data_IF_325240654137
#
_entry.id   IF_325240654137
#
_cell.length_a   1.000
_cell.length_b   1.000
_cell.length_c   1.000
_cell.angle_alpha   90.00
_cell.angle_beta   90.00
_cell.angle_gamma   90.00
#
_symmetry.space_group_name_H-M   'P 1'
#
loop_
_entity.id
_entity.type
_entity.pdbx_description
1 polymer ?
#
# COMPACT_ATOMS: atom_id res chain seq x y z
N UNK A 1 41.65 -7.53 -40.10
CA UNK A 1 40.74 -6.57 -40.23
C UNK A 1 39.43 -7.54 -40.26
N UNK A 2 39.03 -8.56 -40.77
CA UNK A 2 37.99 -8.91 -40.40
C UNK A 2 37.17 -9.57 -38.83
N UNK A 3 38.22 -9.58 -37.90
CA UNK A 3 38.10 -9.78 -36.66
C UNK A 3 37.65 -9.09 -35.57
N UNK A 4 37.75 -7.51 -36.32
CA UNK A 4 36.92 -6.13 -35.60
C UNK A 4 35.61 -6.25 -35.93
N UNK A 5 35.48 -6.58 -37.15
CA UNK A 5 33.94 -6.18 -37.64
C UNK A 5 32.91 -7.80 -36.97
N UNK A 6 33.72 -8.76 -36.74
CA UNK A 6 33.09 -9.38 -36.31
C UNK A 6 32.83 -9.62 -34.69
N UNK A 7 33.54 -9.06 -34.01
CA UNK A 7 33.68 -8.07 -32.26
C UNK A 7 32.55 -7.06 -32.54
N UNK A 8 32.60 -6.11 -33.44
CA UNK A 8 31.53 -4.81 -33.14
C UNK A 8 30.14 -5.91 -33.61
N UNK A 9 29.92 -6.95 -34.57
CA UNK A 9 28.81 -7.14 -34.66
C UNK A 9 28.24 -8.07 -33.23
N UNK A 10 29.49 -8.66 -32.76
CA UNK A 10 28.71 -9.39 -31.40
C UNK A 10 28.31 -8.45 -30.55
N UNK A 11 29.21 -7.27 -30.01
CA UNK A 11 28.82 -6.60 -29.05
C UNK A 11 27.79 -5.63 -29.72
N UNK A 12 27.09 -5.94 -31.24
CA UNK A 12 26.20 -5.04 -31.62
C UNK A 12 24.93 -5.49 -30.68
N UNK A 13 25.11 -7.30 -31.03
CA UNK A 13 23.60 -8.31 -30.58
C UNK A 13 23.86 -8.03 -29.08
N UNK A 14 24.75 -8.27 -28.65
CA UNK A 14 25.15 -8.02 -26.69
C UNK A 14 24.26 -7.02 -26.26
N UNK A 15 24.37 -5.46 -27.02
CA UNK A 15 23.85 -4.53 -27.30
C UNK A 15 22.19 -4.57 -26.90
N UNK A 16 22.13 -5.37 -27.93
CA UNK A 16 20.49 -5.30 -28.43
C UNK A 16 19.90 -6.05 -27.35
N UNK A 17 20.49 -7.23 -26.99
CA UNK A 17 20.00 -8.45 -25.77
C UNK A 17 19.66 -7.35 -24.82
N UNK A 18 20.71 -6.35 -24.24
CA UNK A 18 20.86 -6.15 -22.85
C UNK A 18 19.42 -4.84 -22.97
N UNK A 19 19.25 -3.93 -24.19
CA UNK A 19 18.24 -3.58 -24.57
C UNK A 19 16.76 -3.67 -24.37
N UNK A 20 16.81 -5.18 -24.59
CA UNK A 20 15.31 -6.19 -24.46
C UNK A 20 15.08 -5.87 -23.15
N UNK A 21 16.57 -6.63 -22.46
CA UNK A 21 16.36 -6.83 -21.09
C UNK A 21 15.71 -5.62 -20.02
N UNK A 22 16.17 -4.53 -20.27
CA UNK A 22 16.34 -3.05 -19.67
C UNK A 22 14.51 -2.75 -19.85
N UNK A 23 14.25 -3.01 -21.65
CA UNK A 23 13.11 -2.72 -21.39
C UNK A 23 12.10 -3.36 -20.84
N UNK A 24 11.83 -5.16 -20.71
CA UNK A 24 11.28 -5.99 -19.64
C UNK A 24 11.36 -5.46 -18.05
N UNK A 25 12.54 -5.49 -17.72
CA UNK A 25 12.89 -5.05 -16.52
C UNK A 25 12.02 -3.37 -15.94
N UNK A 26 11.80 -2.99 -17.05
CA UNK A 26 11.42 -1.59 -16.72
C UNK A 26 9.84 -1.41 -16.79
N UNK A 27 9.23 -2.25 -18.01
CA UNK A 27 7.80 -2.92 -17.54
C UNK A 27 7.30 -3.38 -16.38
N UNK A 28 8.14 -4.29 -15.99
CA UNK A 28 7.82 -5.03 -14.69
C UNK A 28 7.98 -4.20 -13.46
N UNK A 29 8.84 -3.31 -13.88
CA UNK A 29 8.96 -2.48 -12.29
C UNK A 29 7.66 -0.93 -12.37
N UNK A 30 6.99 -0.93 -13.54
CA UNK A 30 6.51 -0.22 -13.67
C UNK A 30 5.10 -0.82 -13.35
N UNK A 31 4.68 -1.91 -13.41
CA UNK A 31 3.51 -2.90 -13.14
C UNK A 31 3.37 -2.98 -11.35
N UNK A 32 4.37 -3.62 -11.29
CA UNK A 32 5.00 -3.62 -9.51
C UNK A 32 4.55 -2.29 -8.88
N UNK A 33 4.82 -0.84 -9.16
CA UNK A 33 4.67 0.20 -9.05
C UNK A 33 3.08 0.59 -8.75
N UNK A 34 2.44 0.38 -9.78
CA UNK A 34 0.65 0.38 -9.73
C UNK A 34 0.50 -0.32 -9.05
N UNK A 35 0.67 -1.69 -8.98
CA UNK A 35 0.33 -3.40 -7.78
C UNK A 35 0.10 -2.04 -6.69
N UNK A 36 1.09 -1.89 -6.13
CA UNK A 36 1.81 -1.47 -4.75
C UNK A 36 0.73 -0.08 -4.72
N UNK A 37 0.49 0.87 -5.61
CA UNK A 37 -0.21 1.70 -5.39
C UNK A 37 -1.89 1.73 -4.91
N UNK A 38 -1.98 0.90 -5.44
CA UNK A 38 -3.63 -0.45 -5.76
C UNK A 38 -3.72 -0.86 -3.96
N UNK A 39 -2.72 -1.83 -3.71
CA UNK A 39 -2.87 -2.11 -2.31
C UNK A 39 -2.86 -1.27 -1.31
N UNK A 40 -1.89 -0.41 -1.63
CA UNK A 40 -1.84 0.89 -0.59
C UNK A 40 -3.06 1.57 -0.55
N UNK A 41 -3.49 2.08 -1.35
CA UNK A 41 -4.94 2.82 -1.92
C UNK A 41 -6.12 1.56 -0.91
N UNK A 42 -6.37 0.17 -1.11
CA UNK A 42 -7.04 -0.70 -1.11
C UNK A 42 -7.04 -0.71 0.74
N UNK A 43 -5.66 -1.16 1.35
CA UNK A 43 -5.29 -0.73 2.67
C UNK A 43 -5.69 0.32 4.07
N UNK A 44 -5.30 1.24 3.32
CA UNK A 44 -5.54 2.65 3.37
C UNK A 44 -7.00 2.54 3.74
N UNK A 45 -8.11 2.46 2.91
CA UNK A 45 -9.80 2.13 2.72
C UNK A 45 -9.76 1.46 4.14
N UNK A 46 -9.54 -0.13 4.14
CA UNK A 46 -9.76 -1.16 4.95
C UNK A 46 -9.18 -0.83 6.28
N UNK A 47 -8.28 -0.30 6.34
CA UNK A 47 -7.99 1.05 8.05
C UNK A 47 -8.77 1.51 8.07
N UNK A 48 -9.45 2.26 7.62
CA UNK A 48 -10.36 3.43 7.75
C UNK A 48 -12.12 2.73 8.18
N UNK A 49 -11.81 1.95 7.31
CA UNK A 49 -13.61 1.04 7.64
C UNK A 49 -13.50 0.45 9.40
N UNK A 50 -12.71 -0.31 8.89
CA UNK A 50 -11.93 -1.04 10.48
C UNK A 50 -12.09 -0.03 11.42
N UNK A 51 -10.92 1.52 11.86
CA UNK A 51 -11.63 2.29 12.48
C UNK A 51 -12.91 2.91 12.86
N UNK A 52 -14.13 3.21 11.70
CA UNK A 52 -15.19 3.20 11.89
C UNK A 52 -16.17 2.35 12.52
N UNK A 53 -15.85 1.02 11.92
CA UNK A 53 -16.75 -0.19 12.48
C UNK A 53 -16.35 -0.29 14.33
N UNK A 54 -14.75 -0.15 14.03
CA UNK A 54 -14.53 -0.01 16.07
C UNK A 54 -15.05 0.82 16.48
N UNK A 55 -15.32 2.47 16.12
CA UNK A 55 -15.51 3.50 16.77
C UNK A 55 -17.15 2.95 17.40
N UNK A 56 -17.85 2.68 16.16
CA UNK A 56 -19.82 2.37 16.48
C UNK A 56 -19.23 1.53 17.32
N UNK A 57 -19.14 0.27 17.47
CA UNK A 57 -18.95 -0.58 18.40
C UNK A 57 -18.73 -0.02 19.99
N UNK A 58 -17.22 0.48 19.87
CA UNK A 58 -17.25 1.06 21.05
C UNK A 58 -18.26 2.25 21.58
N UNK A 59 -19.11 3.14 20.64
CA UNK A 59 -20.16 3.80 20.94
C UNK A 59 -21.77 2.61 21.68
N UNK A 60 -21.55 1.85 20.95
CA UNK A 60 -22.78 0.78 21.46
C UNK A 60 -22.22 0.18 22.42
N UNK A 61 -21.15 0.03 22.90
CA UNK A 61 -20.74 -0.87 24.48
C UNK A 61 -20.94 0.10 25.07
N UNK A 62 -20.51 1.41 24.63
CA UNK A 62 -21.21 2.52 26.11
C UNK A 62 -22.45 2.94 26.27
N UNK A 63 -23.23 2.85 24.89
CA UNK A 63 -24.93 2.73 24.99
C UNK A 63 -25.26 1.91 26.06
N UNK A 64 -24.60 0.54 25.92
CA UNK A 64 -25.16 -0.80 26.86
C UNK A 64 -25.18 -0.61 27.77
N UNK A 65 -24.03 -0.46 28.36
CA UNK A 65 -23.26 -0.05 29.62
C UNK A 65 -22.34 -0.71 29.92
N UNK A 66 -21.82 -1.72 28.47
CA UNK A 66 -20.63 -2.87 28.64
C UNK A 66 -19.83 -1.97 28.71
N UNK A 67 -18.88 -2.16 29.89
CA UNK A 67 -17.84 -2.35 29.88
C UNK A 67 -16.27 -2.42 29.07
N UNK A 68 -15.56 -1.88 28.17
CA UNK A 68 -14.85 -2.99 27.53
C UNK A 68 -13.36 -3.24 28.85
N UNK A 69 -13.23 -3.96 28.77
CA UNK A 69 -11.54 -4.86 29.33
C UNK A 69 -10.42 -3.72 29.40
N UNK A 70 -9.70 -3.62 30.36
CA UNK A 70 -8.67 -2.74 29.89
C UNK A 70 -7.78 -3.01 28.60
N UNK A 71 -7.04 -3.49 28.45
CA UNK A 71 -6.79 -4.25 27.03
C UNK A 71 -7.33 -3.54 25.89
N UNK A 72 -9.10 -3.98 25.98
CA UNK A 72 -9.82 -3.07 24.75
C UNK A 72 -9.39 -1.95 24.72
N UNK A 73 -10.08 -1.74 25.81
CA UNK A 73 -9.30 0.40 25.81
C UNK A 73 -7.83 0.69 25.34
N UNK A 74 -7.01 0.21 26.21
CA UNK A 74 -5.90 0.67 25.31
C UNK A 74 -5.19 0.32 24.17
N UNK A 75 -5.56 -0.83 23.50
CA UNK A 75 -5.88 -1.06 21.92
C UNK A 75 -6.52 0.07 21.27
N UNK A 76 -7.51 0.41 21.49
CA UNK A 76 -8.68 1.43 21.01
C UNK A 76 -7.79 2.86 21.19
N UNK A 77 -7.25 3.08 22.66
CA UNK A 77 -6.55 4.17 22.63
C UNK A 77 -5.44 4.16 21.76
N UNK A 78 -4.33 3.47 21.45
CA UNK A 78 -3.22 3.31 20.70
C UNK A 78 -3.49 3.51 19.16
N UNK A 79 -4.67 2.40 18.49
CA UNK A 79 -5.53 2.87 17.53
C UNK A 79 -6.03 4.15 17.08
N UNK A 80 -6.64 5.10 17.99
CA UNK A 80 -6.97 6.06 17.65
C UNK A 80 -8.50 6.02 17.25
N UNK A 81 -8.88 4.96 17.81
CA UNK A 81 -10.64 4.49 17.17
C UNK A 81 -11.51 4.69 18.21
N UNK A 82 -11.70 6.11 18.21
CA UNK A 82 -12.48 6.41 19.00
C UNK A 82 -14.05 6.68 18.25
N UNK A 83 -14.93 6.92 19.14
CA UNK A 83 -16.62 6.78 18.73
C UNK A 83 -16.83 8.45 18.36
N UNK A 84 -15.97 8.99 18.34
CA UNK A 84 -16.18 10.73 18.12
C UNK A 84 -16.13 10.40 16.35
N UNK A 85 -17.13 10.26 15.92
CA UNK A 85 -17.21 10.71 13.97
C UNK A 85 -16.79 12.30 14.44
N UNK A 86 -15.56 12.59 13.42
CA UNK A 86 -15.29 13.73 13.21
C UNK A 86 -16.45 14.49 12.43
N UNK A 87 -17.57 15.25 13.23
CA UNK A 87 -18.50 15.75 12.64
C UNK A 87 -17.31 17.44 12.63
N UNK A 88 -17.56 17.71 10.92
CA UNK A 88 -16.23 18.39 10.45
C UNK A 88 -16.27 19.90 11.46
N UNK A 89 -15.37 20.11 12.23
CA UNK A 89 -15.48 21.31 12.68
C UNK A 89 -14.50 22.04 10.99
N UNK A 90 -15.58 22.55 10.06
CA UNK A 90 -15.20 23.50 9.33
C UNK A 90 -15.08 24.62 9.96
N UNK A 91 -14.35 25.88 9.85
CA UNK A 91 -14.12 27.08 10.18
C UNK A 91 -15.26 28.06 9.21
#
# INVERSE_FOLDING_TARGET
>A
MASLHAQLRLQAVDIEGLEAEAAEQRATAQDLRRELGRLQAIQKTDAQDLVHVAGKLLALSRAAGIELDPKSKELFRRRGWSSTAQRGQQP
#
